data_IF_823093450100
#
_entry.id   IF_823093450100
#
_cell.length_a   1.000
_cell.length_b   1.000
_cell.length_c   1.000
_cell.angle_alpha   90.00
_cell.angle_beta   90.00
_cell.angle_gamma   90.00
#
_symmetry.space_group_name_H-M   'P 1'
#
loop_
_entity.id
_entity.type
_entity.pdbx_description
1 polymer ?
#
# COMPACT_ATOMS: atom_id res chain seq x y z
N UNK A 1 -14.59 -8.92 -13.94
CA UNK A 1 -14.38 -7.52 -13.05
C UNK A 1 -13.48 -7.10 -14.71
N UNK A 2 -14.19 -6.09 -15.23
CA UNK A 2 -13.99 -4.98 -16.34
C UNK A 2 -13.44 -4.08 -15.84
N UNK A 3 -13.73 -3.03 -14.89
CA UNK A 3 -13.23 -1.74 -14.23
C UNK A 3 -12.64 -1.73 -13.18
N UNK A 4 -11.28 -1.63 -13.33
CA UNK A 4 -9.49 -2.21 -12.84
C UNK A 4 -9.12 -0.95 -12.60
N UNK A 5 -8.83 -0.77 -11.40
CA UNK A 5 -8.31 0.38 -11.02
C UNK A 5 -6.76 0.43 -10.23
N UNK A 6 -5.56 1.05 -9.93
CA UNK A 6 -4.37 1.11 -9.42
C UNK A 6 -4.49 2.51 -8.46
N UNK A 7 -4.16 2.72 -7.73
CA UNK A 7 -4.34 3.65 -6.40
C UNK A 7 -2.57 3.43 -5.96
N UNK A 8 -1.87 4.73 -6.17
CA UNK A 8 -0.41 4.76 -5.52
C UNK A 8 -0.60 5.89 -4.38
N UNK A 9 -0.98 5.87 -3.29
CA UNK A 9 -0.79 6.97 -2.25
C UNK A 9 0.61 7.32 -1.96
N UNK A 10 0.66 8.41 -2.52
CA UNK A 10 1.90 9.49 -1.80
C UNK A 10 1.94 10.20 -0.94
N UNK A 11 3.19 9.75 0.21
CA UNK A 11 3.67 10.89 1.17
C UNK A 11 5.00 10.97 1.24
N UNK A 12 5.61 11.83 2.21
CA UNK A 12 7.21 11.97 2.58
C UNK A 12 7.04 11.65 4.69
N UNK A 13 7.90 11.40 4.93
CA UNK A 13 8.36 10.71 5.76
C UNK A 13 9.59 11.70 6.54
N UNK A 14 9.26 12.16 7.85
CA UNK A 14 10.26 13.11 8.83
C UNK A 14 11.59 12.21 9.30
N UNK A 15 11.13 10.45 9.28
CA UNK A 15 12.01 9.77 10.05
C UNK A 15 13.47 9.50 9.28
N UNK A 16 12.80 10.01 7.41
CA UNK A 16 14.27 10.03 7.07
C UNK A 16 15.54 10.77 7.24
N UNK A 17 15.01 11.89 8.07
CA UNK A 17 16.03 12.54 8.83
C UNK A 17 17.34 11.62 9.74
N UNK A 18 16.70 10.27 9.88
CA UNK A 18 17.71 9.78 10.76
C UNK A 18 18.59 8.39 10.09
N UNK A 19 18.34 9.02 8.42
CA UNK A 19 18.96 7.99 7.50
C UNK A 19 18.69 6.67 7.37
N UNK A 20 17.54 6.19 7.72
CA UNK A 20 17.14 5.03 7.55
C UNK A 20 16.69 4.99 5.95
N UNK A 21 17.03 5.36 5.15
CA UNK A 21 16.64 5.12 3.24
C UNK A 21 18.00 5.82 2.49
N UNK A 22 18.31 4.89 1.65
CA UNK A 22 18.96 4.75 1.03
C UNK A 22 19.38 6.06 -0.34
N UNK A 23 17.82 6.58 -0.07
CA UNK A 23 17.57 7.22 -1.08
C UNK A 23 16.89 8.74 -0.60
N UNK A 24 17.30 9.70 -1.11
CA UNK A 24 16.77 11.82 -0.61
C UNK A 24 14.79 11.84 -0.39
N UNK A 25 15.01 12.05 0.04
CA UNK A 25 13.05 12.60 0.27
C UNK A 25 12.19 12.88 -0.63
N UNK A 26 13.45 14.05 -1.41
CA UNK A 26 12.80 14.51 -3.03
C UNK A 26 12.70 13.40 -4.19
N UNK A 27 12.83 11.87 -3.89
CA UNK A 27 12.47 11.26 -4.99
C UNK A 27 11.08 10.89 -4.49
N UNK A 28 10.23 11.13 -3.83
CA UNK A 28 9.03 10.73 -3.37
C UNK A 28 8.34 11.79 -4.37
N UNK A 29 8.60 13.04 -4.30
CA UNK A 29 7.88 14.20 -5.28
C UNK A 29 8.44 14.01 -7.07
N UNK A 30 9.55 13.75 -7.28
CA UNK A 30 9.69 12.96 -8.71
C UNK A 30 9.14 12.09 -9.06
N UNK A 31 9.06 11.11 -8.40
CA UNK A 31 8.20 9.54 -8.67
C UNK A 31 6.82 10.26 -8.69
N UNK A 32 6.25 10.88 -7.89
CA UNK A 32 4.80 11.31 -8.50
C UNK A 32 4.72 11.82 -9.71
N UNK A 33 5.60 12.97 -10.13
CA UNK A 33 5.49 13.54 -11.28
C UNK A 33 6.14 12.45 -12.47
N UNK A 34 6.58 11.24 -12.32
CA UNK A 34 7.16 9.98 -13.09
C UNK A 34 5.44 9.54 -13.60
N UNK A 35 5.11 9.14 -12.41
CA UNK A 35 3.66 8.27 -12.57
C UNK A 35 2.94 9.22 -13.22
N UNK A 36 2.48 10.36 -13.03
CA UNK A 36 2.10 11.17 -13.97
C UNK A 36 2.29 11.41 -15.70
N UNK A 37 3.62 11.19 -15.53
CA UNK A 37 3.56 10.89 -17.21
C UNK A 37 4.04 10.11 -17.85
N UNK A 38 3.16 8.86 -16.79
CA UNK A 38 3.45 7.71 -17.75
C UNK A 38 4.95 6.45 -17.49
N UNK A 39 5.84 7.80 -17.06
CA UNK A 39 7.08 6.74 -17.12
C UNK A 39 7.77 5.50 -16.28
N UNK A 40 6.91 5.70 -14.93
CA UNK A 40 7.04 4.64 -13.96
C UNK A 40 6.82 2.74 -14.69
N UNK A 41 7.25 2.07 -13.92
CA UNK A 41 6.93 0.58 -13.83
C UNK A 41 5.37 0.31 -14.11
N UNK A 42 4.85 0.93 -12.83
CA UNK A 42 3.12 0.49 -12.56
C UNK A 42 2.08 1.44 -13.92
N UNK A 43 3.29 2.16 -14.32
CA UNK A 43 2.31 3.06 -15.56
C UNK A 43 2.42 1.79 -16.63
N UNK A 44 3.36 1.15 -16.89
CA UNK A 44 3.56 0.21 -18.27
C UNK A 44 2.89 -1.08 -17.87
N UNK A 45 2.41 -1.53 -16.66
CA UNK A 45 2.40 -3.22 -16.05
C UNK A 45 1.08 -2.91 -15.58
N UNK A 46 0.04 -1.59 -15.30
CA UNK A 46 -1.04 -1.23 -14.94
C UNK A 46 -1.75 -1.50 -16.48
N UNK A 47 -1.22 -0.73 -17.45
CA UNK A 47 -1.51 -1.02 -19.11
C UNK A 47 -1.90 -2.36 -19.47
N UNK A 48 -0.83 -3.26 -19.22
CA UNK A 48 -1.11 -4.32 -19.56
C UNK A 48 -1.93 -5.34 -18.67
N UNK A 49 -2.47 -4.78 -17.59
CA UNK A 49 -3.28 -5.41 -17.01
C UNK A 49 -5.02 -5.14 -16.97
N UNK A 50 -4.79 -3.89 -18.08
CA UNK A 50 -6.17 -3.40 -18.15
C UNK A 50 -6.67 -2.09 -17.03
N UNK A 51 -5.91 -1.58 -16.28
CA UNK A 51 -6.00 -1.08 -15.00
C UNK A 51 -5.40 0.56 -15.69
N UNK A 52 -6.85 1.42 -14.98
CA UNK A 52 -6.15 2.64 -14.42
C UNK A 52 -5.27 3.19 -13.35
N UNK A 53 -4.34 4.01 -13.44
CA UNK A 53 -3.69 4.59 -11.97
C UNK A 53 -4.06 5.74 -12.04
N UNK A 54 -4.17 5.68 -10.65
CA UNK A 54 -4.89 7.42 -9.80
C UNK A 54 -3.55 7.10 -9.02
N UNK A 55 -2.89 8.56 -9.24
CA UNK A 55 -2.16 8.62 -7.81
C UNK A 55 -2.78 9.53 -6.60
N UNK A 56 -2.43 9.55 -5.45
CA UNK A 56 -3.00 10.06 -4.47
C UNK A 56 -1.98 11.08 -3.15
N UNK A 57 -1.86 12.28 -3.76
CA UNK A 57 -1.01 13.20 -2.58
C UNK A 57 -1.70 13.75 -1.79
N UNK A 58 -1.25 13.17 -0.65
CA UNK A 58 -1.85 13.14 0.79
C UNK A 58 -0.93 13.33 1.84
N UNK A 59 0.51 13.62 1.64
CA UNK A 59 1.51 14.33 2.05
C UNK A 59 2.95 14.26 1.76
N UNK A 60 3.10 14.53 0.01
CA UNK A 60 4.46 15.18 -0.18
C UNK A 60 4.63 16.14 0.08
N UNK A 61 5.98 16.24 0.57
CA UNK A 61 6.37 17.51 1.34
C UNK A 61 6.87 18.47 0.25
N UNK A 62 7.66 18.20 -0.90
CA UNK A 62 8.14 19.15 -1.41
C UNK A 62 6.73 19.33 -2.78
N UNK A 63 7.20 20.28 -3.54
CA UNK A 63 6.74 20.78 -4.69
C UNK A 63 6.70 19.59 -5.68
N UNK A 64 5.64 18.84 -6.35
CA UNK A 64 5.89 17.75 -7.65
C UNK A 64 6.08 18.71 -8.33
N UNK A 65 7.59 18.27 -9.39
CA UNK A 65 7.95 19.02 -10.75
C UNK A 65 7.08 18.76 -11.64
N UNK A 66 6.46 20.01 -12.17
CA UNK A 66 5.96 20.13 -13.02
C UNK A 66 6.19 19.07 -14.09
N UNK A 67 5.33 18.32 -14.71
CA UNK A 67 5.21 17.40 -16.01
C UNK A 67 4.21 17.36 -16.57
N UNK A 68 4.69 17.18 -17.85
CA UNK A 68 3.40 17.08 -18.87
C UNK A 68 2.59 15.57 -18.90
N UNK A 69 1.39 15.64 -18.19
CA UNK A 69 0.69 14.95 -18.40
C UNK A 69 0.50 14.06 -19.38
N UNK A 70 0.82 12.56 -19.29
CA UNK A 70 -0.21 11.93 -20.47
C UNK A 70 -1.29 11.32 -20.20
N UNK A 71 -2.41 11.57 -20.98
CA UNK A 71 -3.58 11.03 -20.40
C UNK A 71 -3.89 9.52 -20.98
N UNK A 72 -3.05 9.27 -21.67
CA UNK A 72 -3.12 8.10 -22.27
C UNK A 72 -2.01 6.80 -21.15
N UNK A 73 -0.98 7.50 -20.98
CA UNK A 73 0.17 6.47 -20.34
C UNK A 73 0.18 7.02 -18.93
N UNK A 74 -0.37 8.14 -18.41
CA UNK A 74 -0.18 8.52 -16.98
C UNK A 74 -1.26 8.08 -16.00
N UNK A 75 -0.84 8.48 -14.71
CA UNK A 75 -2.14 8.22 -14.02
C UNK A 75 -2.49 9.61 -13.53
N UNK A 76 -3.50 9.58 -13.42
CA UNK A 76 -4.69 10.85 -12.85
C UNK A 76 -3.91 11.25 -11.24
N UNK A 77 -3.54 12.51 -10.83
CA UNK A 77 -3.29 12.67 -9.74
C UNK A 77 -4.27 13.43 -9.39
N UNK A 78 -4.59 12.99 -7.91
CA UNK A 78 -5.58 14.06 -7.23
C UNK A 78 -4.75 14.13 -5.71
N UNK A 79 -5.13 15.67 -5.55
CA UNK A 79 -4.06 16.36 -4.40
C UNK A 79 -5.14 16.53 -3.14
N UNK A 80 -4.79 15.48 -2.48
CA UNK A 80 -5.64 15.76 -1.31
C UNK A 80 -4.93 16.00 0.06
N UNK A 81 -3.91 16.76 0.25
CA UNK A 81 -2.68 16.79 1.12
C UNK A 81 -3.25 17.38 2.21
N UNK A 82 -2.93 16.63 3.69
CA UNK A 82 -3.27 16.60 5.00
C UNK A 82 -2.26 17.59 5.30
N UNK A 83 -0.92 17.23 5.40
CA UNK A 83 0.59 17.81 5.13
C UNK A 83 1.55 17.73 4.61
N UNK A 84 2.55 18.59 4.85
CA UNK A 84 3.71 18.95 3.53
C UNK A 84 4.88 17.33 4.41
N UNK A 85 4.54 15.99 4.49
CA UNK A 85 5.01 14.50 5.34
C UNK A 85 4.69 15.09 6.78
N UNK A 86 4.98 13.54 7.27
CA UNK A 86 4.95 13.46 8.64
C UNK A 86 6.13 14.01 9.31
N UNK A 87 5.95 14.35 10.74
CA UNK A 87 7.28 14.37 11.23
C UNK A 87 8.30 13.21 11.99
N UNK A 88 9.19 13.50 12.55
CA UNK A 88 10.09 12.55 12.92
C UNK A 88 9.48 11.18 14.18
N UNK A 89 8.98 10.16 14.09
CA UNK A 89 8.32 9.66 15.00
C UNK A 89 9.30 9.29 16.24
N UNK A 90 10.38 9.54 15.99
CA UNK A 90 12.02 9.88 17.04
C UNK A 90 11.14 10.35 18.40
N UNK A 91 11.06 11.84 17.56
CA UNK A 91 10.81 13.17 18.66
C UNK A 91 9.30 13.43 18.99
N UNK A 92 8.81 13.19 18.02
CA UNK A 92 7.18 13.40 18.21
C UNK A 92 6.46 12.32 17.65
N UNK A 93 5.23 12.34 17.71
CA UNK A 93 4.02 11.59 16.55
C UNK A 93 4.19 11.86 15.39
N UNK A 94 4.12 10.80 15.03
CA UNK A 94 4.15 10.63 13.23
C UNK A 94 3.55 11.95 12.49
N UNK A 95 2.47 11.97 12.91
CA UNK A 95 0.77 12.52 12.89
C UNK A 95 -0.22 12.83 13.97
N UNK A 96 -0.46 13.66 14.10
CA UNK A 96 -1.98 14.08 14.95
C UNK A 96 -2.54 12.95 14.55
N UNK A 97 -3.55 12.77 15.66
CA UNK A 97 -4.35 11.26 15.21
C UNK A 97 -6.51 12.18 14.43
N UNK A 98 -5.78 13.89 14.37
CA UNK A 98 -6.62 14.24 13.54
C UNK A 98 -6.10 14.46 12.15
N UNK A 99 -4.90 14.45 12.12
CA UNK A 99 -4.31 14.48 10.55
C UNK A 99 -4.20 12.58 9.83
N UNK A 100 -4.20 11.66 10.92
CA UNK A 100 -4.05 10.39 10.69
C UNK A 100 -5.69 10.05 10.10
N UNK A 101 -6.82 10.95 10.31
CA UNK A 101 -8.26 10.40 10.26
C UNK A 101 -8.68 11.41 9.24
N UNK A 102 -7.68 12.57 8.88
CA UNK A 102 -8.08 12.88 7.16
C UNK A 102 -7.75 12.02 6.29
N UNK A 103 -6.53 11.64 6.72
CA UNK A 103 -5.86 10.94 5.59
C UNK A 103 -6.62 9.53 5.14
N UNK A 104 -6.88 9.11 6.23
CA UNK A 104 -8.32 7.73 6.09
C UNK A 104 -9.09 8.41 5.09
N UNK A 105 -9.92 9.50 5.80
CA UNK A 105 -11.25 9.93 5.13
C UNK A 105 -10.59 10.71 3.32
N UNK A 106 -9.27 10.58 3.11
CA UNK A 106 -9.16 11.21 1.77
C UNK A 106 -8.92 9.91 0.99
N UNK A 107 -8.77 8.70 1.35
CA UNK A 107 -8.34 7.28 0.60
C UNK A 107 -10.09 6.83 0.64
N UNK A 108 -10.47 6.88 1.54
CA UNK A 108 -12.09 6.23 1.59
C UNK A 108 -12.96 7.28 0.58
N UNK A 109 -12.75 8.60 0.50
CA UNK A 109 -13.46 9.66 -0.40
C UNK A 109 -12.90 8.86 -1.25
N UNK A 110 -11.61 8.88 -2.20
CA UNK A 110 -11.20 8.61 -3.49
C UNK A 110 -11.58 7.55 -4.03
N UNK A 111 -11.89 6.48 -3.11
CA UNK A 111 -12.24 4.78 -3.84
C UNK A 111 -13.82 4.92 -4.17
N UNK A 112 -14.50 5.82 -2.88
CA UNK A 112 -15.90 6.53 -3.49
C UNK A 112 -16.46 7.17 -4.60
N UNK A 113 -15.09 8.00 -4.78
CA UNK A 113 -14.99 8.89 -6.07
C UNK A 113 -15.09 7.76 -7.61
N UNK A 114 -14.34 7.07 -7.16
CA UNK A 114 -13.24 6.40 -8.29
C UNK A 114 -14.80 5.08 -8.45
N UNK A 115 -15.96 4.75 -8.02
CA UNK A 115 -16.74 3.72 -7.91
C UNK A 115 -17.54 4.45 -8.61
N UNK A 116 -17.76 5.27 -8.45
CA UNK A 116 -19.01 6.56 -9.25
C UNK A 116 -18.94 7.19 -9.84
N UNK A 117 -17.55 6.91 -10.68
CA UNK A 117 -17.18 7.44 -12.35
C UNK A 117 -17.76 6.15 -12.75
N UNK A 118 -18.03 6.85 -14.38
CA UNK A 118 -19.09 5.61 -15.27
C UNK A 118 -18.12 4.84 -16.10
N UNK A 119 -16.84 4.87 -15.50
CA UNK A 119 -15.94 3.30 -15.74
C UNK A 119 -16.49 2.87 -14.55
N UNK A 120 -17.35 2.92 -13.70
CA UNK A 120 -16.76 2.25 -12.46
C UNK A 120 -15.76 1.47 -11.77
N UNK A 121 -15.73 0.92 -10.99
CA UNK A 121 -15.35 0.17 -10.43
C UNK A 121 -15.25 -1.35 -9.48
N UNK A 122 -14.39 -2.43 -10.17
CA UNK A 122 -14.58 -3.98 -9.88
C UNK A 122 -13.37 -4.83 -8.98
N UNK A 123 -12.47 -3.71 -8.99
CA UNK A 123 -11.13 -4.14 -8.61
C UNK A 123 -10.58 -3.55 -8.48
N UNK A 124 -9.62 -2.75 -7.19
CA UNK A 124 -8.63 -2.11 -6.81
C UNK A 124 -7.02 -2.36 -5.98
N UNK A 125 -6.22 -2.53 -6.64
CA UNK A 125 -5.06 -2.63 -6.63
C UNK A 125 -4.34 -1.48 -5.72
N UNK A 126 -3.51 -1.73 -4.86
CA UNK A 126 -3.17 -0.68 -3.98
C UNK A 126 -1.49 -0.77 -3.46
N UNK A 127 -0.67 0.54 -4.03
CA UNK A 127 0.36 0.75 -3.52
C UNK A 127 0.68 1.60 -3.03
N UNK A 128 2.22 1.75 -2.99
CA UNK A 128 2.22 3.37 -2.35
C UNK A 128 3.45 4.12 -3.14
N UNK A 129 4.08 5.64 -2.59
CA UNK A 129 5.08 6.46 -3.03
C UNK A 129 5.12 6.98 -1.40
N UNK A 130 6.70 6.75 -0.80
CA UNK A 130 7.45 7.41 0.16
C UNK A 130 8.70 7.20 0.66
N UNK A 131 9.58 7.93 0.39
CA UNK A 131 11.00 7.38 1.33
C UNK A 131 10.90 7.76 2.49
N UNK A 132 10.95 6.72 2.92
CA UNK A 132 10.79 5.91 4.39
C UNK A 132 10.18 5.55 5.14
N UNK A 133 9.29 5.22 3.85
CA UNK A 133 7.70 4.49 4.69
C UNK A 133 7.90 2.90 4.83
N UNK A 134 8.91 2.42 4.49
CA UNK A 134 9.91 0.82 5.07
C UNK A 134 9.76 0.78 6.34
N UNK A 135 9.91 2.13 7.24
CA UNK A 135 10.34 2.25 8.10
C UNK A 135 9.23 2.16 9.44
N UNK A 136 8.13 3.18 9.02
CA UNK A 136 6.88 3.53 9.26
C UNK A 136 5.91 1.85 9.44
N UNK A 137 6.04 1.28 8.03
CA UNK A 137 5.49 -0.20 7.85
C UNK A 137 6.22 -1.44 9.01
N UNK A 138 7.32 -1.44 9.17
CA UNK A 138 7.56 -1.85 10.03
C UNK A 138 7.44 -2.17 11.55
N UNK A 139 7.70 -0.65 11.95
CA UNK A 139 7.40 0.16 13.46
C UNK A 139 4.93 -0.14 13.72
N UNK A 140 4.39 -0.77 12.57
CA UNK A 140 3.26 -1.19 12.39
C UNK A 140 3.42 -2.20 12.56
N UNK A 141 4.09 -3.41 11.92
CA UNK A 141 4.03 -4.48 11.89
C UNK A 141 4.31 -5.42 13.40
N UNK A 142 5.61 -4.72 13.30
CA UNK A 142 5.91 -5.16 15.32
C UNK A 142 4.89 -4.71 16.40
N UNK A 143 4.46 -3.40 16.27
CA UNK A 143 3.05 -3.33 16.78
C UNK A 143 2.16 -4.24 16.99
N UNK A 144 1.18 -4.56 15.86
CA UNK A 144 0.13 -5.19 15.78
C UNK A 144 0.61 -7.06 15.75
N UNK A 145 1.64 -7.69 15.21
CA UNK A 145 1.77 -9.26 15.05
C UNK A 145 2.77 -9.33 16.35
N UNK A 146 2.98 -8.12 17.52
CA UNK A 146 3.69 -8.76 18.56
C UNK A 146 5.15 -9.25 18.25
N UNK A 147 5.94 -9.45 16.86
CA UNK A 147 7.06 -9.37 16.50
C UNK A 147 8.06 -8.38 17.12
N UNK A 148 9.10 -9.37 17.49
CA UNK A 148 10.30 -8.25 17.39
C UNK A 148 10.62 -7.47 16.17
N UNK A 149 11.24 -6.38 16.61
CA UNK A 149 11.38 -4.97 15.69
C UNK A 149 12.76 -5.59 14.50
N UNK A 150 13.64 -6.31 14.82
CA UNK A 150 14.55 -6.62 14.17
C UNK A 150 14.28 -7.95 12.91
N UNK A 151 12.94 -8.64 13.67
CA UNK A 151 12.27 -9.80 11.95
C UNK A 151 11.71 -9.09 11.63
N UNK A 152 10.83 -7.55 11.73
CA UNK A 152 10.06 -6.90 10.71
C UNK A 152 10.79 -6.45 10.02
N UNK A 153 12.21 -5.70 10.55
CA UNK A 153 12.71 -4.55 9.73
C UNK A 153 13.60 -5.30 8.19
N UNK A 154 13.38 -5.22 7.05
CA UNK A 154 14.58 -5.53 6.33
C UNK A 154 15.41 -4.19 5.67
N UNK A 155 15.95 -4.30 4.33
CA UNK A 155 16.47 -3.40 3.79
C UNK A 155 16.34 -1.98 2.82
N UNK A 156 14.46 -2.39 2.86
CA UNK A 156 13.91 -1.45 1.80
C UNK A 156 14.23 -1.62 0.41
N UNK A 157 15.21 -0.13 0.08
CA UNK A 157 14.99 0.16 -1.32
C UNK A 157 16.84 -0.09 -0.97
N UNK A 158 17.57 -0.93 -0.41
CA UNK A 158 18.81 -1.62 -0.71
C UNK A 158 19.34 -1.02 0.34
N UNK A 159 19.85 -0.48 1.42
CA UNK A 159 20.51 -0.35 2.67
C UNK A 159 21.42 -0.80 3.26
N UNK A 160 22.60 -0.88 3.48
CA UNK A 160 23.61 -1.59 3.83
C UNK A 160 22.91 -2.30 5.42
N UNK A 161 23.68 -3.34 5.93
CA UNK A 161 23.27 -3.90 7.18
C UNK A 161 23.69 -3.04 8.08
N UNK A 162 24.46 -1.97 7.98
CA UNK A 162 24.96 -0.86 9.08
C UNK A 162 23.57 -0.25 9.05
N UNK A 163 23.16 0.25 8.32
CA UNK A 163 21.86 1.44 8.04
C UNK A 163 20.84 0.89 8.11
N UNK A 164 20.51 -0.63 8.10
CA UNK A 164 19.45 -1.14 8.63
C UNK A 164 19.11 -1.57 10.30
N UNK A 165 20.34 -1.87 10.89
CA UNK A 165 20.85 -2.02 12.46
C UNK A 165 20.28 -0.61 13.14
N UNK A 166 20.68 0.30 12.29
CA UNK A 166 20.43 1.58 12.58
C UNK A 166 18.85 2.22 12.65
N UNK A 167 18.15 1.57 11.43
CA UNK A 167 16.35 1.36 10.90
C UNK A 167 16.31 0.59 12.18
N UNK A 168 16.56 -0.37 12.56
CA UNK A 168 16.15 -0.71 13.99
C UNK A 168 16.17 -0.07 14.97
N UNK A 169 16.99 0.46 15.49
CA UNK A 169 17.21 0.96 16.66
C UNK A 169 16.50 2.41 16.60
N UNK A 170 16.11 2.95 15.27
CA UNK A 170 15.45 4.17 15.10
C UNK A 170 13.53 3.86 15.57
N UNK A 171 13.20 2.83 15.16
CA UNK A 171 12.02 2.08 15.40
C UNK A 171 12.14 1.28 16.71
N UNK A 172 12.68 1.09 17.31
CA UNK A 172 12.86 0.53 18.87
C UNK A 172 12.84 1.75 19.93
N UNK A 173 13.06 2.77 19.68
CA UNK A 173 12.97 4.13 20.23
C UNK A 173 11.78 4.52 19.76
N UNK A 174 11.68 5.11 19.02
CA UNK A 174 10.18 5.51 18.43
C UNK A 174 8.95 4.56 19.43
N UNK A 175 8.74 3.45 19.39
CA UNK A 175 8.26 2.29 20.03
C UNK A 175 8.30 2.36 21.51
N UNK A 176 9.34 3.16 22.29
CA UNK A 176 9.57 2.83 22.96
C UNK A 176 9.41 4.41 24.30
N UNK A 177 9.21 5.55 22.83
CA UNK A 177 8.71 7.20 23.04
C UNK A 177 7.46 7.22 23.36
N UNK A 178 7.02 5.89 22.38
CA UNK A 178 5.25 6.67 22.02
C UNK A 178 4.20 5.09 23.12
N UNK A 179 4.99 4.22 23.16
CA UNK A 179 4.39 2.94 24.34
C UNK A 179 3.09 2.85 23.22
N UNK A 180 2.85 2.75 22.00
CA UNK A 180 1.35 2.45 21.36
C UNK A 180 0.80 1.63 21.49
N UNK A 181 -0.71 1.45 21.94
CA UNK A 181 -1.42 0.38 22.18
C UNK A 181 -2.18 -0.15 20.83
N UNK A 182 -2.01 -1.23 20.54
CA UNK A 182 -2.46 -2.03 19.68
C UNK A 182 -4.61 -2.24 20.06
N UNK A 183 -4.97 -1.78 20.70
CA UNK A 183 -6.34 -1.57 20.73
C UNK A 183 -6.50 -0.75 20.51
N UNK A 184 -5.77 0.53 20.01
CA UNK A 184 -5.79 1.97 19.36
C UNK A 184 -5.22 1.84 17.91
N UNK A 185 -5.76 1.39 16.91
CA UNK A 185 -4.98 1.34 15.94
C UNK A 185 -5.07 2.69 15.20
N UNK A 186 -5.68 3.48 15.62
CA UNK A 186 -5.82 4.93 15.04
C UNK A 186 -4.41 5.37 16.04
N UNK A 187 -4.65 5.47 17.03
CA UNK A 187 -3.37 5.95 17.87
C UNK A 187 -1.61 5.16 17.26
N UNK A 188 -2.30 4.23 16.96
CA UNK A 188 -0.92 3.58 17.02
C UNK A 188 -0.78 3.76 15.04
N UNK A 189 -1.33 4.29 14.03
CA UNK A 189 -1.37 5.03 13.33
C UNK A 189 -0.66 6.49 13.03
N UNK A 190 -1.47 7.00 14.08
CA UNK A 190 -0.46 8.46 14.45
C UNK A 190 0.50 8.45 14.58
N UNK A 191 1.01 8.36 15.77
CA UNK A 191 1.89 7.44 16.20
C UNK A 191 3.61 6.93 15.65
N UNK A 192 3.29 6.20 14.74
CA UNK A 192 4.55 5.55 14.28
C UNK A 192 4.40 4.97 12.45
N UNK A 193 2.79 6.03 11.90
CA UNK A 193 2.37 5.75 10.87
C UNK A 193 2.98 6.48 9.47
N UNK A 194 2.20 6.69 8.84
CA UNK A 194 2.71 7.56 7.38
C UNK A 194 0.89 8.30 7.13
N UNK A 195 1.43 9.47 6.03
CA UNK A 195 0.13 9.69 5.57
C UNK A 195 -0.71 8.76 4.63
N UNK A 196 0.28 8.20 3.56
CA UNK A 196 -0.08 7.90 2.69
C UNK A 196 -0.58 5.86 2.88
N UNK A 197 -0.07 5.59 4.13
CA UNK A 197 -0.73 4.27 5.01
C UNK A 197 -1.79 4.67 5.07
N UNK A 198 -1.89 5.43 6.07
CA UNK A 198 -3.22 5.98 6.34
C UNK A 198 -4.31 6.44 5.49
N UNK A 199 -3.93 7.20 3.99
CA UNK A 199 -4.63 7.14 2.84
C UNK A 199 -5.56 5.61 2.29
N UNK A 200 -4.17 5.15 2.34
CA UNK A 200 -4.59 3.05 2.03
C UNK A 200 -5.44 2.47 3.34
N UNK A 201 -4.93 2.67 4.52
CA UNK A 201 -6.42 2.18 5.34
C UNK A 201 -7.52 2.71 4.97
N UNK A 202 -7.97 3.42 4.18
CA UNK A 202 -9.36 4.28 4.34
C UNK A 202 -9.37 4.22 2.90
N UNK A 203 -8.72 3.35 2.08
CA UNK A 203 -9.45 2.93 0.79
C UNK A 203 -9.31 1.31 1.01
N UNK A 204 -8.81 1.20 1.58
CA UNK A 204 -9.30 -0.79 1.85
C UNK A 204 -10.57 -0.67 2.72
N UNK A 205 -10.66 0.08 3.67
CA UNK A 205 -11.59 -0.04 4.46
C UNK A 205 -13.18 0.28 3.18
N UNK A 206 -13.07 1.38 2.58
CA UNK A 206 -13.57 1.86 1.75
C UNK A 206 -14.12 1.06 0.56
N UNK A 207 -13.54 0.15 0.12
CA UNK A 207 -13.75 -0.71 -0.74
C UNK A 207 -14.28 -2.13 -0.51
N UNK A 208 -14.14 -2.49 0.98
CA UNK A 208 -14.61 -3.30 1.83
C UNK A 208 -15.84 -3.15 1.94
N UNK A 209 -16.22 -2.02 2.36
CA UNK A 209 -17.73 -1.66 2.44
C UNK A 209 -17.96 -2.01 1.11
N UNK A 210 -17.73 -1.33 0.52
CA UNK A 210 -18.53 -1.55 -1.19
C UNK A 210 -18.26 -3.05 -1.85
N UNK A 211 -18.14 -3.79 -1.04
CA UNK A 211 -17.71 -5.24 -1.63
C UNK A 211 -16.60 -5.21 -2.73
N UNK A 212 -15.84 -4.66 -2.92
CA UNK A 212 -14.91 -4.98 -4.73
C UNK A 212 -13.65 -5.43 -3.61
N UNK A 213 -12.72 -6.05 -4.20
CA UNK A 213 -11.73 -6.63 -3.72
C UNK A 213 -10.42 -5.96 -3.72
N UNK A 214 -9.64 -6.19 -2.51
CA UNK A 214 -8.36 -4.92 -2.70
C UNK A 214 -6.99 -5.95 -3.03
N UNK A 215 -6.53 -6.20 -4.05
CA UNK A 215 -4.98 -6.15 -4.32
C UNK A 215 -4.19 -5.62 -3.80
N UNK A 216 -3.82 -6.03 -2.70
CA UNK A 216 -2.16 -5.65 -1.96
C UNK A 216 -1.02 -6.16 -2.54
N UNK A 217 -0.38 -4.84 -2.82
CA UNK A 217 0.87 -4.64 -3.23
C UNK A 217 2.09 -5.61 -2.48
N UNK A 218 2.76 -5.31 -1.78
CA UNK A 218 3.77 -5.75 -1.16
C UNK A 218 3.31 -5.37 0.20
N UNK A 219 4.49 -5.21 1.05
CA UNK A 219 5.07 -4.75 2.71
C UNK A 219 4.43 -3.96 3.13
N UNK A 220 4.13 -2.54 2.32
CA UNK A 220 3.74 -1.29 3.26
C UNK A 220 2.23 -1.03 2.42
N UNK A 221 1.79 -1.56 1.72
CA UNK A 221 0.62 -1.62 1.19
C UNK A 221 -0.23 -2.80 2.23
N UNK A 222 0.26 -3.83 2.45
CA UNK A 222 0.10 -5.30 3.68
C UNK A 222 -0.17 -4.55 5.21
N UNK A 223 1.29 -3.66 5.33
CA UNK A 223 0.97 -3.27 6.77
C UNK A 223 -0.69 -1.93 6.67
N UNK A 224 -0.84 -1.08 5.94
CA UNK A 224 -1.99 -0.95 5.35
C UNK A 224 -3.16 -1.78 5.94
N UNK A 225 -3.14 -2.88 5.47
CA UNK A 225 -4.29 -3.61 5.56
C UNK A 225 -4.49 -4.05 7.31
N UNK A 226 -3.29 -4.77 7.58
CA UNK A 226 -3.50 -4.79 9.32
C UNK A 226 -3.77 -3.65 10.29
N UNK A 227 -3.15 -2.65 9.61
CA UNK A 227 -4.12 -1.51 10.38
C UNK A 227 -5.79 -1.67 10.20
N UNK A 228 -6.18 -1.63 8.92
CA UNK A 228 -7.61 -1.47 8.80
C UNK A 228 -7.95 -2.79 9.54
N UNK A 229 -7.69 -3.90 9.37
CA UNK A 229 -7.77 -5.59 10.02
C UNK A 229 -7.95 -5.19 11.43
N UNK A 230 -7.59 -4.21 12.07
CA UNK A 230 -7.33 -4.03 13.56
C UNK A 230 -8.69 -3.28 13.81
N UNK A 231 -8.77 -2.28 12.96
CA UNK A 231 -10.36 -1.73 13.02
C UNK A 231 -11.34 -2.66 12.69
N UNK A 232 -11.50 -3.46 11.62
CA UNK A 232 -12.65 -4.44 11.32
C UNK A 232 -11.68 -5.68 10.80
N UNK A 233 -11.92 -6.45 11.59
CA UNK A 233 -11.09 -7.77 11.00
C UNK A 233 -11.90 -8.51 9.97
N UNK A 234 -13.14 -8.44 9.38
CA UNK A 234 -14.01 -8.87 8.60
C UNK A 234 -13.69 -7.97 6.98
N UNK A 235 -12.39 -7.37 7.24
CA UNK A 235 -12.04 -6.67 6.15
C UNK A 235 -10.75 -7.59 5.15
N UNK A 236 -10.37 -8.68 5.98
CA UNK A 236 -9.43 -9.73 5.59
C UNK A 236 -9.55 -10.09 4.46
N UNK A 237 -10.91 -10.45 4.69
CA UNK A 237 -11.93 -11.51 3.72
C UNK A 237 -12.00 -11.02 2.42
N UNK A 238 -11.50 -9.29 2.23
CA UNK A 238 -11.98 -8.72 1.00
C UNK A 238 -10.68 -8.08 0.23
N UNK A 239 -8.89 -9.04 1.05
CA UNK A 239 -8.14 -8.84 0.46
C UNK A 239 -7.65 -10.06 0.36
N UNK A 240 -6.44 -9.43 -1.10
CA UNK A 240 -5.94 -10.79 -1.82
C UNK A 240 -4.28 -9.75 -1.88
N UNK A 241 -3.53 -10.77 -1.33
CA UNK A 241 -2.11 -10.51 -1.66
C UNK A 241 -1.67 -11.00 -2.75
N UNK A 242 -0.77 -9.48 -3.14
CA UNK A 242 -0.34 -9.62 -4.77
C UNK A 242 0.88 -10.63 -4.92
N UNK A 243 1.60 -10.27 -3.59
CA UNK A 243 3.04 -10.99 -3.87
C UNK A 243 3.83 -11.22 -2.66
N UNK A 244 4.58 -12.28 -2.53
CA UNK A 244 5.68 -12.09 -1.36
C UNK A 244 6.71 -10.99 -1.74
N UNK A 245 7.17 -10.22 -0.93
CA UNK A 245 7.98 -8.68 -1.71
C UNK A 245 9.43 -9.77 0.01
N UNK A 246 10.18 -9.51 -0.71
CA UNK A 246 11.69 -10.06 0.10
C UNK A 246 11.73 -8.58 1.14
N UNK A 247 10.87 -8.32 1.59
CA UNK A 247 10.80 -8.05 3.15
C UNK A 247 10.86 -8.52 4.35
N UNK A 248 11.87 -8.87 5.25
CA UNK A 248 11.36 -10.06 6.42
C UNK A 248 9.70 -10.12 7.14
N UNK A 249 9.19 -8.68 6.99
CA UNK A 249 8.05 -8.18 7.59
C UNK A 249 6.98 -8.70 6.82
N UNK A 250 6.88 -8.54 5.87
CA UNK A 250 5.73 -9.11 4.70
C UNK A 250 5.15 -10.25 4.90
N UNK A 251 6.33 -11.43 5.57
CA UNK A 251 5.71 -12.48 5.34
C UNK A 251 5.29 -12.74 6.76
N UNK A 252 5.47 -12.40 7.96
CA UNK A 252 4.88 -12.17 9.22
C UNK A 252 3.71 -11.51 9.07
N UNK A 253 3.45 -10.51 8.47
CA UNK A 253 2.02 -10.11 8.68
C UNK A 253 1.20 -11.00 7.94
N UNK A 254 1.75 -11.04 6.53
CA UNK A 254 0.60 -11.95 5.79
C UNK A 254 0.12 -13.15 6.53
N UNK A 255 1.35 -14.17 7.08
CA UNK A 255 0.62 -14.79 8.02
C UNK A 255 0.03 -14.25 9.57
N UNK A 256 -0.03 -13.29 10.00
CA UNK A 256 -0.66 -12.96 10.60
C UNK A 256 -2.56 -12.68 10.13
N UNK A 257 -2.53 -12.10 9.19
CA UNK A 257 -3.45 -11.71 8.48
C UNK A 257 -4.30 -13.50 7.84
N UNK A 258 -3.55 -14.00 7.69
CA UNK A 258 -4.32 -15.21 7.41
C UNK A 258 -4.14 -15.79 5.76
N UNK A 259 -3.26 -14.31 5.09
CA UNK A 259 -3.34 -14.45 3.33
C UNK A 259 -2.11 -15.53 3.07
N UNK A 260 -2.08 -15.42 1.76
CA UNK A 260 -1.31 -16.59 0.83
C UNK A 260 -1.44 -15.54 -0.18
N UNK A 261 -0.09 -15.19 -0.63
CA UNK A 261 0.41 -14.56 -1.78
C UNK A 261 0.23 -15.01 -3.15
N UNK A 262 -0.31 -14.53 -4.19
CA UNK A 262 -0.89 -15.13 -5.44
C UNK A 262 0.38 -15.76 -6.36
N UNK A 263 1.74 -14.38 -6.26
CA UNK A 263 2.66 -14.81 -6.67
C UNK A 263 4.62 -14.69 -5.94
N UNK A 264 5.13 -15.11 -6.24
CA UNK A 264 6.27 -15.08 -5.11
C UNK A 264 7.81 -14.85 -6.31
N UNK A 265 7.78 -14.06 -6.78
CA UNK A 265 8.78 -13.24 -7.83
C UNK A 265 10.15 -12.54 -7.45
N UNK A 266 9.97 -12.73 -5.79
CA UNK A 266 11.30 -11.85 -5.46
C UNK A 266 11.52 -10.11 -5.64
N UNK A 267 10.04 -9.89 -5.82
CA UNK A 267 9.66 -8.62 -6.18
C UNK A 267 9.92 -7.73 -4.65
N UNK A 268 10.53 -6.25 -5.28
CA UNK A 268 10.75 -5.27 -3.54
C UNK A 268 10.74 -3.82 -4.30
N UNK A 269 9.95 -3.40 -5.57
CA UNK A 269 10.04 -2.32 -6.26
C UNK A 269 8.66 -1.10 -5.45
N UNK A 270 7.73 -1.67 -4.91
CA UNK A 270 6.54 -1.19 -4.07
C UNK A 270 5.70 -0.86 -5.72
N UNK A 271 5.51 0.75 -5.91
CA UNK A 271 4.30 1.72 -6.37
C UNK A 271 3.23 0.50 -7.01
N UNK A 272 2.96 -0.08 -5.84
CA UNK A 272 2.16 -1.51 -6.56
C UNK A 272 2.16 -2.32 -7.91
N UNK A 273 3.28 -2.16 -7.95
CA UNK A 273 4.01 -3.68 -9.03
C UNK A 273 3.36 -4.68 -9.13
N UNK A 274 3.51 -5.00 -7.58
CA UNK A 274 3.28 -6.58 -7.78
C UNK A 274 1.67 -6.87 -7.69
N UNK A 275 0.84 -5.95 -7.16
CA UNK A 275 -0.89 -5.57 -7.51
C UNK A 275 -0.94 -5.73 -8.67
N UNK A 276 -0.18 -4.76 -9.75
CA UNK A 276 -0.54 -5.10 -11.42
C UNK A 276 -0.61 -6.21 -11.78
N UNK A 277 0.59 -7.05 -11.59
CA UNK A 277 0.59 -8.27 -11.85
C UNK A 277 -0.42 -9.28 -11.38
N UNK A 278 -0.42 -9.37 -9.96
CA UNK A 278 -1.77 -10.10 -9.66
C UNK A 278 -3.14 -9.80 -9.94
N UNK A 279 -3.47 -8.46 -10.62
CA UNK A 279 -4.31 -8.38 -11.28
C UNK A 279 -5.22 -9.25 -12.55
N UNK A 280 -3.87 -9.34 -13.11
CA UNK A 280 -3.72 -10.07 -14.11
C UNK A 280 -4.17 -11.96 -13.94
N UNK A 281 -3.87 -12.06 -13.19
CA UNK A 281 -3.92 -13.68 -12.52
C UNK A 281 -5.81 -13.44 -12.16
N UNK A 282 -5.53 -12.83 -11.45
CA UNK A 282 -7.18 -12.49 -10.59
C UNK A 282 -8.47 -12.63 -11.79
N UNK A 283 -8.19 -11.79 -12.73
CA UNK A 283 -8.83 -11.44 -13.53
C UNK A 283 -9.02 -12.66 -15.16
N UNK A 284 -7.87 -13.59 -15.10
CA UNK A 284 -7.86 -14.97 -15.65
C UNK A 284 -9.12 -15.86 -14.48
N UNK A 285 -8.73 -15.64 -13.49
CA UNK A 285 -9.65 -16.42 -12.61
C UNK A 285 -11.01 -16.67 -12.56
N UNK A 286 -12.00 -15.85 -12.72
CA UNK A 286 -12.61 -14.66 -12.83
C UNK A 286 -13.38 -15.66 -14.14
N UNK A 287 -12.55 -15.11 -15.33
CA UNK A 287 -13.26 -15.59 -16.46
C UNK A 287 -13.22 -17.09 -16.74
N UNK A 288 -12.13 -17.42 -15.95
CA UNK A 288 -12.82 -19.16 -16.12
C UNK A 288 -13.64 -19.66 -15.41
N UNK A 289 -14.15 -18.95 -14.12
CA UNK A 289 -15.48 -19.44 -12.94
C UNK A 289 -16.64 -18.53 -14.07
N UNK A 290 -16.35 -17.86 -14.73
CA UNK A 290 -17.92 -17.58 -15.64
C UNK A 290 -17.59 -17.43 -16.52
N UNK A 291 -17.01 -18.39 -17.86
CA UNK A 291 -16.66 -19.06 -19.44
C UNK A 291 -16.48 -20.06 -19.16
N UNK A 292 -15.62 -21.02 -18.48
CA UNK A 292 -15.52 -22.54 -18.43
C UNK A 292 -16.63 -23.17 -17.93
N UNK A 293 -17.04 -24.09 -19.31
CA UNK A 293 -18.21 -25.25 -19.11
C UNK A 293 -17.68 -26.24 -18.44
N UNK A 294 -18.75 -26.69 -17.08
CA UNK A 294 -18.72 -27.73 -16.46
C UNK A 294 -18.59 -29.09 -17.20
N UNK A 295 -17.79 -30.56 -17.10
CA UNK A 295 -18.27 -31.60 -17.56
C UNK A 295 -19.78 -32.34 -18.02
N UNK A 296 -20.36 -31.58 -17.36
CA UNK A 296 -22.05 -31.85 -17.47
C UNK A 296 -22.22 -31.04 -18.61
N UNK A 297 -22.20 -30.35 -18.78
CA UNK A 297 -22.31 -29.16 -19.90
C UNK A 297 -21.81 -29.27 -20.80
N UNK A 298 -20.41 -29.41 -20.66
CA UNK A 298 -19.64 -30.09 -22.05
C UNK A 298 -19.28 -31.21 -22.63
N UNK A 299 -20.52 -32.41 -21.99
CA UNK A 299 -21.02 -33.87 -22.33
C UNK A 299 -19.85 -35.04 -21.63
N UNK A 300 -18.65 -34.46 -20.98
CA UNK A 300 -17.26 -35.29 -20.25
C UNK A 300 -17.81 -36.12 -19.85
N UNK A 301 -17.56 -37.05 -19.60
CA UNK A 301 -17.33 -38.15 -18.34
C UNK A 301 -16.69 -37.90 -17.43
N UNK A 302 -17.80 -37.98 -16.19
CA UNK A 302 -17.00 -37.78 -14.64
C UNK A 302 -16.01 -38.83 -14.50
N UNK A 303 -15.48 -39.00 -13.40
CA UNK A 303 -14.53 -40.24 -12.74
C UNK A 303 -15.53 -41.34 -12.48
N UNK A 304 -15.64 -42.73 -12.41
CA UNK A 304 -15.84 -43.71 -12.65
C UNK A 304 -15.88 -43.92 -10.94
#
# INVERSE_FOLDING_TARGET
VDARAILVAAGDHGVTAQGVSAYPAEVTAQMVANFVAGGAAINVLSRAAGARVVVLDVGVARPIPEGTPDPVRGGRLVTARVRAGTADMTLEPAMTRNEALAAIDAGRRLVAEMRAEPAGLDLLGVGEMGIGNTTAASALSAVFTGAPVDAVTGRGTGIDETRRRRKVAVIEAALALHDPDPADPIGVLADVGGLEIAALVGAIVEAAVARIPVVLDGFISTAAALVACALQPAIAVRTIAAHRSTEPGHRLVLEHLGLSPVVDLDLRLGEASGAAVAIGIVAAAVAIRDGMATFDSAGVAGPA
#
